data_IF_432071640112
#
_entry.id   IF_432071640112
#
_cell.length_a   1.000
_cell.length_b   1.000
_cell.length_c   1.000
_cell.angle_alpha   90.00
_cell.angle_beta   90.00
_cell.angle_gamma   90.00
#
_symmetry.space_group_name_H-M   'P 1'
#
loop_
_entity.id
_entity.type
_entity.pdbx_description
1 polymer ?
#
# COMPACT_ATOMS: atom_id res chain seq x y z
N UNK A 1 19.70 2.87 -1.72
CA UNK A 1 18.09 3.35 -1.99
C UNK A 1 17.99 4.04 -1.31
N UNK A 2 16.74 5.22 -1.32
CA UNK A 2 16.84 6.47 -0.39
C UNK A 2 15.46 6.00 -0.01
N UNK A 3 14.80 6.30 0.99
CA UNK A 3 13.53 6.16 1.72
C UNK A 3 13.18 7.37 2.30
N UNK A 4 11.92 7.73 1.80
CA UNK A 4 11.24 9.29 2.36
C UNK A 4 11.44 8.79 4.17
N UNK A 5 11.59 10.62 4.76
CA UNK A 5 11.30 10.24 6.57
C UNK A 5 10.17 9.64 6.87
N UNK A 6 8.76 10.14 6.10
CA UNK A 6 7.31 9.81 6.18
C UNK A 6 7.05 8.39 5.99
N UNK A 7 7.86 7.46 4.83
CA UNK A 7 7.30 6.23 4.64
C UNK A 7 8.53 5.52 5.54
N UNK A 8 9.64 5.89 5.94
CA UNK A 8 10.40 5.39 7.24
C UNK A 8 9.37 5.42 8.87
N UNK A 9 8.60 6.42 9.24
CA UNK A 9 7.95 6.73 10.03
C UNK A 9 7.10 5.94 9.63
N UNK A 10 6.35 5.83 8.53
CA UNK A 10 5.26 4.49 8.56
C UNK A 10 5.38 3.49 8.60
N UNK A 11 6.83 2.99 8.06
CA UNK A 11 7.19 1.26 8.65
C UNK A 11 7.35 1.32 9.95
N UNK A 12 7.90 1.44 10.55
CA UNK A 12 7.88 1.30 12.02
C UNK A 12 6.84 1.61 12.45
N UNK A 13 6.09 2.77 12.31
CA UNK A 13 4.73 3.12 13.42
C UNK A 13 3.90 1.92 13.18
N UNK A 14 3.34 1.00 11.86
CA UNK A 14 2.69 0.15 11.32
C UNK A 14 3.42 -1.09 12.04
N UNK A 15 4.38 -1.42 11.74
CA UNK A 15 5.32 -1.98 12.49
C UNK A 15 4.88 -2.26 13.99
N UNK A 16 5.14 -1.24 14.88
CA UNK A 16 5.02 -1.10 15.88
C UNK A 16 3.28 -1.12 16.18
N UNK A 17 2.68 -0.80 15.69
CA UNK A 17 1.35 -0.88 15.41
C UNK A 17 0.53 -2.51 15.72
N UNK A 18 1.04 -3.19 14.55
CA UNK A 18 0.53 -4.63 14.16
C UNK A 18 0.87 -5.44 15.45
N UNK A 19 2.47 -5.00 16.38
CA UNK A 19 3.00 -5.97 17.47
C UNK A 19 1.77 -5.86 18.68
N UNK A 20 1.17 -4.88 18.97
CA UNK A 20 0.29 -4.08 19.81
C UNK A 20 -0.91 -4.55 18.98
N UNK A 21 -0.91 -5.72 18.49
CA UNK A 21 -2.73 -6.55 18.27
C UNK A 21 -2.79 -8.18 18.64
N UNK A 22 -4.19 -9.00 18.42
CA UNK A 22 -3.90 -10.34 19.13
C UNK A 22 -2.90 -10.86 17.65
N UNK A 23 -2.89 -10.45 16.51
CA UNK A 23 -1.97 -10.77 15.52
C UNK A 23 -0.34 -10.62 15.53
N UNK A 24 -0.29 -9.93 16.68
CA UNK A 24 1.30 -9.17 16.67
C UNK A 24 2.18 -10.24 16.85
N UNK A 25 1.95 -11.88 16.20
CA UNK A 25 3.24 -12.59 16.17
C UNK A 25 2.89 -13.49 15.13
N UNK A 26 2.35 -12.98 14.20
CA UNK A 26 1.99 -12.91 12.87
C UNK A 26 3.11 -12.18 12.00
N UNK A 27 3.42 -12.75 10.49
CA UNK A 27 4.15 -11.62 9.86
C UNK A 27 3.23 -10.61 9.07
N UNK A 28 3.71 -9.21 9.23
CA UNK A 28 2.56 -8.06 8.36
C UNK A 28 4.17 -7.70 7.15
N UNK A 29 3.38 -7.17 5.93
CA UNK A 29 4.12 -6.62 5.37
C UNK A 29 3.52 -5.24 4.87
N UNK A 30 4.36 -4.84 3.71
CA UNK A 30 4.57 -3.71 3.12
C UNK A 30 4.83 -4.06 1.62
N UNK A 31 4.27 -3.26 0.64
CA UNK A 31 4.73 -3.24 -1.13
C UNK A 31 5.05 -1.67 -1.18
N UNK A 32 6.25 -1.18 -1.63
CA UNK A 32 6.99 -0.51 -1.89
C UNK A 32 6.72 0.47 -3.31
N UNK A 33 6.47 1.71 -2.85
CA UNK A 33 6.01 2.03 -4.25
C UNK A 33 7.14 3.55 -4.47
N UNK A 34 7.67 3.49 -6.14
CA UNK A 34 8.70 4.48 -5.64
C UNK A 34 9.06 4.85 -7.44
N UNK A 35 10.27 5.43 -7.28
CA UNK A 35 10.72 6.05 -8.76
C UNK A 35 12.05 4.95 -8.68
N UNK A 36 12.38 4.27 -10.21
CA UNK A 36 13.27 3.69 -10.67
C UNK A 36 14.37 4.59 -11.06
N UNK A 37 15.44 4.80 -11.09
CA UNK A 37 16.14 5.55 -11.78
C UNK A 37 17.72 4.57 -11.89
N UNK A 38 18.90 5.12 -13.01
CA UNK A 38 19.50 4.12 -13.59
C UNK A 38 20.66 3.74 -11.98
N UNK A 39 20.82 4.31 -11.15
CA UNK A 39 21.76 3.68 -10.08
C UNK A 39 20.90 3.83 -8.39
N UNK A 40 19.63 4.27 -8.55
CA UNK A 40 19.29 4.63 -7.21
C UNK A 40 17.56 3.96 -7.56
N UNK A 41 16.83 3.60 -6.23
CA UNK A 41 15.59 3.11 -5.76
C UNK A 41 15.29 4.40 -4.95
N UNK A 42 13.96 5.19 -5.02
CA UNK A 42 14.03 5.90 -4.57
C UNK A 42 12.19 5.91 -4.07
N UNK A 43 11.82 5.12 -2.80
CA UNK A 43 10.50 5.07 -1.96
C UNK A 43 10.23 5.82 -2.02
N UNK A 44 8.47 6.14 -2.40
CA UNK A 44 7.94 6.92 -2.03
C UNK A 44 6.77 6.66 -1.67
N UNK A 45 6.01 5.45 -1.68
CA UNK A 45 4.87 5.17 -1.04
C UNK A 45 5.05 3.67 -0.25
N UNK A 46 4.39 3.15 0.53
CA UNK A 46 3.40 2.26 0.78
C UNK A 46 2.57 1.68 0.86
N UNK A 47 2.26 0.34 0.68
CA UNK A 47 0.61 -0.17 0.38
C UNK A 47 0.94 -1.31 1.57
N UNK A 48 0.18 -1.80 2.85
CA UNK A 48 -0.21 -2.57 3.26
C UNK A 48 -0.07 -3.83 2.60
N UNK A 49 -0.10 -4.81 3.35
CA UNK A 49 -0.59 -6.35 3.35
C UNK A 49 -2.07 -6.64 3.45
N UNK A 50 -2.29 -5.25 4.09
CA UNK A 50 -3.78 -5.91 4.52
C UNK A 50 -4.31 -6.68 5.95
N UNK A 51 -5.53 -5.89 6.71
CA UNK A 51 -5.58 -6.89 7.69
C UNK A 51 -6.33 -7.98 7.49
N UNK A 52 -6.86 -8.76 5.92
CA UNK A 52 -7.54 -9.54 5.29
C UNK A 52 -6.66 -10.57 4.83
N UNK A 53 -4.83 -10.30 5.17
CA UNK A 53 -4.03 -11.13 4.14
C UNK A 53 -3.83 -12.34 5.19
N UNK A 54 -3.75 -13.82 4.35
CA UNK A 54 -3.32 -14.93 4.75
C UNK A 54 -1.90 -14.41 5.43
N UNK A 55 -1.79 -14.82 6.25
CA UNK A 55 -0.38 -14.61 7.06
C UNK A 55 -0.83 -15.63 8.54
N UNK A 56 1.07 -16.20 8.60
CA UNK A 56 0.87 -16.83 9.82
C UNK A 56 2.48 -16.54 10.71
N UNK A 57 3.03 -17.17 11.69
CA UNK A 57 4.34 -17.11 11.78
C UNK A 57 5.76 -17.01 10.77
N UNK A 58 5.21 -17.72 10.04
CA UNK A 58 6.23 -17.74 8.76
C UNK A 58 5.97 -17.83 7.34
N UNK A 59 4.99 -16.79 7.46
CA UNK A 59 4.59 -16.95 5.71
C UNK A 59 3.42 -15.37 5.54
N UNK A 60 3.68 -14.79 5.02
CA UNK A 60 2.80 -13.27 4.65
C UNK A 60 2.11 -13.31 2.69
N UNK A 61 0.91 -13.50 3.02
CA UNK A 61 0.41 -13.06 1.37
C UNK A 61 -0.26 -11.99 1.00
N UNK A 62 0.06 -11.26 0.21
CA UNK A 62 -0.37 -10.14 0.25
C UNK A 62 -1.59 -9.76 -0.50
N UNK A 63 -3.26 -8.79 0.10
CA UNK A 63 -4.14 -9.04 -0.48
C UNK A 63 -3.83 -8.02 -2.01
N UNK A 64 -3.39 -8.39 -2.68
CA UNK A 64 -2.93 -8.46 -4.39
C UNK A 64 -4.38 -7.37 -5.10
N UNK A 65 -5.55 -7.54 -4.77
CA UNK A 65 -6.63 -6.72 -5.47
C UNK A 65 -6.69 -5.53 -4.61
N UNK A 66 -6.69 -5.67 -2.74
CA UNK A 66 -6.83 -4.03 -2.37
C UNK A 66 -5.33 -3.40 -3.02
N UNK A 67 -4.58 -3.92 -2.98
CA UNK A 67 -2.61 -2.90 -3.58
C UNK A 67 -3.14 -2.65 -4.68
N UNK A 68 -3.76 -3.33 -5.73
CA UNK A 68 -4.31 -2.90 -7.09
C UNK A 68 -4.74 -1.61 -7.04
N UNK A 69 -5.67 -1.72 -6.07
CA UNK A 69 -6.47 -0.45 -5.37
C UNK A 69 -5.71 0.91 -5.68
N UNK A 70 -5.11 0.45 -4.05
CA UNK A 70 -4.30 0.86 -3.23
C UNK A 70 -3.12 1.32 -4.53
N UNK A 71 -2.73 0.94 -5.45
CA UNK A 71 -1.48 1.47 -6.42
C UNK A 71 -2.31 2.24 -7.51
N UNK A 72 -3.50 2.47 -8.07
CA UNK A 72 -4.41 3.20 -8.90
C UNK A 72 -4.42 4.45 -8.09
N UNK A 73 -4.76 4.69 -6.69
CA UNK A 73 -5.17 5.55 -6.19
C UNK A 73 -3.86 6.50 -6.10
N UNK A 74 -2.42 6.16 -5.31
CA UNK A 74 -1.17 6.49 -4.84
C UNK A 74 -0.55 6.91 -7.27
N UNK A 75 -0.69 6.57 -7.74
CA UNK A 75 -0.51 6.73 -8.91
C UNK A 75 -0.59 7.85 -9.97
N UNK A 76 -2.27 8.43 -9.16
CA UNK A 76 -3.11 10.08 -9.66
C UNK A 76 -2.47 10.51 -9.07
N UNK A 77 -1.44 10.66 -7.80
CA UNK A 77 -0.57 12.22 -7.67
C UNK A 77 1.16 11.89 -8.20
N UNK A 78 1.13 10.56 -8.63
CA UNK A 78 2.47 10.35 -9.76
C UNK A 78 2.63 9.27 -10.54
N UNK A 79 2.86 9.68 -11.51
CA UNK A 79 1.92 8.71 -12.32
C UNK A 79 3.62 8.12 -13.14
N UNK A 80 4.90 8.22 -12.47
CA UNK A 80 6.57 7.53 -12.49
C UNK A 80 6.40 6.55 -11.46
N UNK A 81 5.69 6.25 -10.66
CA UNK A 81 5.75 5.45 -9.70
C UNK A 81 5.59 3.96 -10.33
N UNK A 82 6.36 3.12 -9.84
CA UNK A 82 6.47 1.88 -10.11
C UNK A 82 6.60 0.81 -8.96
N UNK A 83 6.69 -0.65 -8.78
CA UNK A 83 6.86 -1.04 -7.99
C UNK A 83 8.39 -1.72 -7.69
N UNK A 84 8.60 -1.50 -6.70
CA UNK A 84 10.12 -1.16 -6.59
C UNK A 84 10.78 -2.49 -5.60
N UNK A 85 9.66 -3.53 -4.76
CA UNK A 85 9.70 -4.45 -3.90
C UNK A 85 9.13 -4.18 -2.62
N UNK A 86 8.83 -5.12 -1.65
CA UNK A 86 8.47 -5.88 -0.56
C UNK A 86 8.92 -5.48 0.88
N UNK A 87 8.66 -4.93 1.82
CA UNK A 87 8.92 -5.50 3.43
C UNK A 87 8.47 -5.79 3.95
N UNK A 88 8.90 -7.48 4.54
CA UNK A 88 7.74 -8.20 5.58
C UNK A 88 8.63 -8.33 7.08
N UNK A 89 7.50 -8.72 8.29
CA UNK A 89 8.20 -8.91 9.34
C UNK A 89 8.49 -10.18 9.76
N UNK A 90 9.91 -10.53 10.30
CA UNK A 90 9.31 -11.79 10.98
C UNK A 90 9.46 -11.65 12.71
N UNK A 91 8.41 -12.65 13.25
CA UNK A 91 8.23 -12.16 14.23
C UNK A 91 9.16 -13.16 15.17
N UNK A 92 9.99 -13.72 14.76
CA UNK A 92 11.18 -14.79 15.27
C UNK A 92 12.71 -13.29 15.12
N UNK A 93 13.90 -14.13 15.16
CA UNK A 93 14.98 -13.16 15.07
C UNK A 93 15.53 -13.51 13.89
N UNK A 94 14.82 -14.18 12.99
CA UNK A 94 15.40 -14.20 11.45
C UNK A 94 15.53 -12.60 10.49
N UNK A 95 16.78 -11.93 10.17
CA UNK A 95 17.40 -10.84 9.93
C UNK A 95 16.97 -10.81 8.54
N UNK A 96 17.26 -12.20 8.07
CA UNK A 96 17.59 -12.09 6.16
C UNK A 96 16.50 -12.80 5.70
N UNK A 97 16.02 -13.12 4.33
CA UNK A 97 14.93 -13.53 3.61
C UNK A 97 15.53 -14.74 3.88
N UNK A 98 14.46 -15.86 4.27
CA UNK A 98 14.14 -17.40 4.01
C UNK A 98 14.21 -17.55 2.46
N UNK A 99 14.61 -18.95 2.45
CA UNK A 99 14.28 -19.37 1.21
C UNK A 99 13.06 -19.43 0.78
N UNK A 100 11.97 -19.43 1.16
CA UNK A 100 11.00 -19.54 0.85
C UNK A 100 10.43 -17.90 0.00
N UNK A 101 11.05 -16.60 0.63
CA UNK A 101 11.09 -15.67 0.64
C UNK A 101 11.77 -15.84 -0.98
N UNK A 102 13.43 -16.30 -1.09
CA UNK A 102 13.93 -16.24 -2.44
C UNK A 102 13.35 -16.80 -3.49
N UNK A 103 12.80 -17.81 -2.92
CA UNK A 103 11.49 -18.39 -4.30
C UNK A 103 10.91 -17.87 -5.08
N UNK A 104 10.42 -16.98 -3.90
CA UNK A 104 9.22 -16.43 -4.38
C UNK A 104 9.50 -15.10 -5.60
N UNK A 105 10.54 -14.36 -4.54
CA UNK A 105 11.36 -13.05 -5.09
C UNK A 105 11.80 -13.15 -6.11
N UNK A 106 12.66 -14.05 -6.62
CA UNK A 106 13.01 -14.64 -7.97
C UNK A 106 12.78 -14.81 -9.00
N UNK A 107 11.04 -15.22 -8.79
CA UNK A 107 10.31 -15.23 -9.72
C UNK A 107 9.50 -13.98 -10.14
N UNK A 108 9.54 -13.05 -9.50
CA UNK A 108 8.90 -11.59 -9.73
C UNK A 108 9.26 -10.56 -9.89
N UNK A 109 11.14 -10.50 -9.03
CA UNK A 109 11.84 -9.84 -9.80
C UNK A 109 12.24 -9.55 -11.27
N UNK A 110 12.21 -10.47 -11.85
CA UNK A 110 12.18 -9.81 -13.53
C UNK A 110 10.72 -9.35 -14.00
N UNK A 111 9.71 -9.28 -13.38
CA UNK A 111 9.10 -8.29 -13.93
C UNK A 111 8.98 -6.83 -13.40
N UNK A 112 10.03 -6.55 -12.76
CA UNK A 112 9.74 -5.12 -11.99
C UNK A 112 10.69 -4.29 -12.94
N UNK A 113 10.50 -3.30 -12.95
CA UNK A 113 11.05 -2.25 -13.48
C UNK A 113 12.49 -2.13 -13.14
N UNK A 114 13.33 -2.69 -14.54
CA UNK A 114 14.76 -2.67 -14.08
C UNK A 114 15.54 -3.93 -13.65
N UNK A 115 14.76 -5.26 -13.87
CA UNK A 115 14.59 -6.17 -13.00
C UNK A 115 15.85 -6.31 -11.76
N UNK A 116 15.52 -5.46 -11.02
CA UNK A 116 15.68 -5.73 -9.11
C UNK A 116 15.02 -5.20 -8.36
N UNK A 117 15.10 -5.90 -7.49
CA UNK A 117 13.79 -5.74 -6.39
C UNK A 117 14.80 -5.32 -4.83
N UNK A 118 13.89 -4.55 -4.26
CA UNK A 118 14.10 -3.87 -2.24
C UNK A 118 13.34 -4.66 -1.78
N UNK A 119 14.45 -5.54 -0.56
CA UNK A 119 13.76 -6.25 -0.08
C UNK A 119 13.54 -5.76 1.60
N UNK A 120 12.99 -5.72 2.39
CA UNK A 120 13.33 -5.31 3.88
C UNK A 120 12.37 -6.65 4.86
N UNK A 121 13.69 -7.22 5.93
CA UNK A 121 13.25 -8.03 6.69
C UNK A 121 13.10 -6.94 8.24
N UNK A 122 11.69 -6.80 8.66
CA UNK A 122 11.43 -6.63 9.83
C UNK A 122 12.02 -7.24 11.50
N UNK A 123 12.44 -7.21 11.86
CA UNK A 123 12.40 -8.01 13.42
C UNK A 123 12.61 -6.89 14.52
N UNK A 124 12.62 -7.51 16.00
CA UNK A 124 12.93 -7.07 17.20
C UNK A 124 14.11 -7.00 17.56
N UNK A 125 14.53 -5.86 17.81
CA UNK A 125 16.14 -5.67 18.08
C UNK A 125 16.30 -5.91 19.48
N UNK A 126 16.46 -7.05 20.11
CA UNK A 126 16.54 -7.16 21.85
C UNK A 126 17.62 -7.09 22.11
N UNK A 127 18.67 -6.63 21.22
CA UNK A 127 20.31 -6.25 21.43
C UNK A 127 20.48 -4.67 21.43
N UNK A 128 19.62 -3.95 22.23
CA UNK A 128 19.98 -2.88 23.19
C UNK A 128 21.18 -3.53 24.10
N UNK A 129 21.64 -4.43 24.66
CA UNK A 129 22.40 -4.45 25.36
C UNK A 129 23.79 -5.16 25.34
N UNK A 130 24.08 -6.14 23.64
CA UNK A 130 25.01 -6.25 23.06
C UNK A 130 26.33 -5.89 22.28
N UNK A 131 25.96 -4.49 21.77
CA UNK A 131 26.94 -3.70 21.07
C UNK A 131 27.54 -2.53 21.56
N UNK A 132 28.79 -2.84 22.30
CA UNK A 132 29.76 -1.67 22.85
C UNK A 132 30.28 -0.88 22.28
N UNK A 133 29.14 0.37 22.36
CA UNK A 133 29.38 1.66 21.64
C UNK A 133 27.73 2.66 21.53
N UNK A 134 26.65 2.01 22.00
CA UNK A 134 25.28 2.35 22.13
C UNK A 134 24.64 3.46 22.99
N UNK A 135 24.30 4.31 22.65
CA UNK A 135 24.07 5.25 23.99
C UNK A 135 22.66 4.65 24.37
N UNK A 136 22.63 4.41 25.09
CA UNK A 136 21.07 4.13 25.98
C UNK A 136 19.75 5.53 25.56
N UNK A 137 20.33 6.01 25.09
CA UNK A 137 19.36 7.61 24.18
C UNK A 137 19.25 7.58 22.88
N UNK A 138 19.38 6.98 21.91
CA UNK A 138 19.75 6.78 20.42
C UNK A 138 17.84 5.83 20.49
N UNK A 139 17.05 6.74 20.14
CA UNK A 139 15.33 6.21 19.60
C UNK A 139 15.51 5.63 18.43
N UNK A 140 16.26 6.08 17.10
CA UNK A 140 16.41 5.57 16.40
C UNK A 140 18.19 5.79 15.42
N UNK A 141 18.11 5.13 15.17
CA UNK A 141 19.90 4.92 14.40
C UNK A 141 20.19 3.61 12.98
N UNK A 142 21.26 4.26 12.76
CA UNK A 142 21.67 2.84 11.26
C UNK A 142 23.10 2.84 11.84
N UNK A 143 23.26 1.16 12.57
CA UNK A 143 24.30 0.59 13.03
C UNK A 143 24.73 -0.31 12.16
N UNK A 144 24.12 -0.53 10.64
CA UNK A 144 25.06 -0.97 9.21
C UNK A 144 24.59 0.00 8.20
N UNK A 145 25.26 0.60 7.12
CA UNK A 145 24.29 1.48 6.11
C UNK A 145 23.52 0.39 5.34
N UNK A 146 23.29 -1.03 6.00
CA UNK A 146 21.83 -1.30 5.49
C UNK A 146 20.80 -2.31 6.66
N UNK A 147 21.08 -1.23 7.55
CA UNK A 147 20.14 -1.75 8.77
C UNK A 147 20.12 0.14 9.51
N UNK A 148 18.50 0.10 9.77
CA UNK A 148 17.31 0.93 10.35
C UNK A 148 16.96 0.28 11.77
N UNK A 149 17.18 1.14 12.50
CA UNK A 149 16.53 0.33 14.03
C UNK A 149 15.73 2.07 14.84
N UNK A 150 14.72 1.60 15.28
CA UNK A 150 13.90 2.61 16.06
C UNK A 150 13.35 2.10 17.48
N UNK A 151 13.57 2.33 18.56
CA UNK A 151 13.28 1.61 19.86
C UNK A 151 13.59 0.49 19.95
N UNK A 152 12.97 -1.16 19.99
CA UNK A 152 13.19 -1.78 19.97
C UNK A 152 13.02 -2.70 18.31
N UNK A 153 13.08 -2.04 17.22
CA UNK A 153 12.23 -2.73 16.08
C UNK A 153 13.46 -2.38 15.46
N UNK A 154 13.41 -3.09 14.28
CA UNK A 154 14.64 -3.12 13.23
C UNK A 154 14.46 -3.64 11.78
N UNK A 155 14.86 -3.23 10.75
CA UNK A 155 14.84 -3.21 9.58
C UNK A 155 15.71 -3.60 8.91
N UNK A 156 16.65 -4.37 8.32
CA UNK A 156 17.60 -5.00 7.16
C UNK A 156 17.22 -5.30 5.61
N UNK A 157 18.03 -4.87 5.39
CA UNK A 157 17.82 -4.03 3.99
C UNK A 157 18.60 -5.02 2.95
N UNK A 158 17.84 -5.17 1.62
CA UNK A 158 18.65 -6.20 0.74
C UNK A 158 18.23 -5.60 -0.38
N UNK A 159 18.58 -6.50 -1.67
CA UNK A 159 18.68 -6.32 -3.05
C UNK A 159 18.69 -7.40 -3.78
N UNK A 160 17.73 -7.85 -4.77
CA UNK A 160 17.72 -9.15 -5.42
C UNK A 160 17.82 -8.75 -6.89
N UNK A 161 18.75 -8.96 -8.01
CA UNK A 161 18.25 -8.59 -9.74
C UNK A 161 18.38 -10.04 -9.93
N UNK A 162 17.84 -9.75 -11.23
CA UNK A 162 17.09 -11.10 -12.24
C UNK A 162 18.57 -12.19 -12.68
N UNK A 163 18.48 -13.22 -11.95
CA UNK A 163 19.12 -13.77 -12.36
C UNK A 163 20.51 -14.40 -10.95
N UNK A 164 20.27 -13.44 -9.85
CA UNK A 164 20.99 -13.29 -8.74
C UNK A 164 20.73 -14.54 -8.08
N UNK A 165 21.53 -15.20 -7.15
CA UNK A 165 21.79 -16.47 -6.21
C UNK A 165 21.59 -16.58 -5.31
N UNK A 166 21.61 -15.04 -4.37
CA UNK A 166 21.48 -14.86 -3.24
C UNK A 166 21.07 -13.06 -3.05
N UNK A 167 20.28 -12.89 -2.11
CA UNK A 167 20.26 -11.16 -1.72
C UNK A 167 22.21 -10.60 -1.35
N UNK A 168 21.49 -9.28 -1.69
CA UNK A 168 22.86 -8.88 -1.32
C UNK A 168 22.52 -7.53 -0.44
N UNK A 169 22.98 -7.40 0.78
CA UNK A 169 22.94 -6.05 1.46
C UNK A 169 22.38 -5.17 0.31
N UNK A 170 21.85 -4.24 1.08
CA UNK A 170 21.24 -2.75 0.05
C UNK A 170 21.52 -1.37 0.81
N UNK A 171 22.32 -0.52 0.75
CA UNK A 171 22.26 0.55 1.34
C UNK A 171 20.79 1.40 1.40
N UNK A 172 20.77 2.01 2.65
CA UNK A 172 19.89 3.18 3.15
C UNK A 172 20.09 4.18 3.96
N UNK A 173 19.27 5.36 2.62
CA UNK A 173 19.49 6.63 3.17
C UNK A 173 18.51 7.34 3.22
N UNK A 174 17.98 8.06 3.97
CA UNK A 174 17.02 8.78 4.96
C UNK A 174 16.94 10.19 4.06
N UNK A 175 15.96 10.76 3.29
CA UNK A 175 15.38 12.02 2.60
C UNK A 175 14.55 12.66 3.33
N UNK A 176 14.79 14.04 3.19
CA UNK A 176 13.16 14.69 3.85
C UNK A 176 11.87 14.49 2.95
N UNK A 177 10.70 13.65 2.77
CA UNK A 177 9.81 13.77 1.80
C UNK A 177 8.41 12.74 2.26
N UNK A 178 7.60 12.93 1.27
CA UNK A 178 6.16 12.45 1.72
C UNK A 178 6.44 10.94 1.88
N UNK A 179 5.18 9.80 2.58
CA UNK A 179 4.67 8.74 2.10
C UNK A 179 3.16 9.27 1.37
N UNK A 180 3.05 9.10 0.14
CA UNK A 180 2.41 9.39 -0.78
C UNK A 180 1.07 8.78 -1.05
N UNK A 181 1.01 7.55 -0.17
CA UNK A 181 0.05 6.35 0.61
C UNK A 181 -0.29 6.36 1.72
N UNK A 182 0.06 6.88 2.47
CA UNK A 182 -0.52 8.34 4.21
C UNK A 182 -1.78 8.48 3.49
N UNK A 183 -2.19 8.95 2.87
CA UNK A 183 -3.79 9.62 2.91
C UNK A 183 -4.39 8.12 2.71
N UNK A 184 -4.54 7.18 2.27
CA UNK A 184 -5.20 6.10 2.32
C UNK A 184 -4.94 5.15 3.49
N UNK A 185 -4.53 5.47 4.36
CA UNK A 185 -4.73 4.84 5.94
C UNK A 185 -5.99 4.72 6.27
N UNK A 186 -6.65 5.84 6.43
CA UNK A 186 -7.96 6.23 7.29
C UNK A 186 -8.97 5.16 6.38
N UNK A 187 -8.96 5.00 5.17
CA UNK A 187 -9.94 4.26 4.21
C UNK A 187 -9.65 2.89 4.08
N UNK A 188 -8.17 2.36 4.23
CA UNK A 188 -7.89 1.43 3.71
C UNK A 188 -8.84 -0.15 4.09
N UNK A 189 -9.31 -0.41 5.01
CA UNK A 189 -10.07 -1.25 5.57
C UNK A 189 -11.50 -0.96 4.53
N UNK A 190 -12.09 0.11 3.68
CA UNK A 190 -12.81 0.83 2.90
C UNK A 190 -12.07 -0.66 1.73
N UNK A 191 -11.60 0.24 0.77
CA UNK A 191 -10.54 -0.68 0.11
C UNK A 191 -10.35 -2.09 -0.07
N UNK A 192 -10.51 -2.43 1.10
CA UNK A 192 -10.19 -3.84 1.50
C UNK A 192 -11.39 -4.77 0.92
N UNK A 193 -12.84 -4.36 1.99
CA UNK A 193 -13.80 -4.42 1.40
C UNK A 193 -14.65 -4.68 0.62
N UNK A 194 -13.87 -3.97 -0.42
CA UNK A 194 -14.56 -3.60 -1.83
C UNK A 194 -13.58 -3.60 -3.03
N UNK A 195 -12.77 -3.84 -2.26
CA UNK A 195 -11.48 -4.60 -3.64
C UNK A 195 -11.49 -5.26 -5.22
N UNK A 196 -12.21 -6.11 -4.88
CA UNK A 196 -12.57 -6.98 -5.69
C UNK A 196 -14.14 -5.86 -7.20
N UNK A 197 -14.74 -5.13 -6.65
CA UNK A 197 -15.48 -4.45 -7.08
C UNK A 197 -15.32 -3.31 -7.76
N UNK A 198 -14.10 -2.47 -6.99
CA UNK A 198 -13.63 -1.28 -7.33
C UNK A 198 -12.84 -2.04 -8.65
N UNK A 199 -12.42 -3.09 -8.05
CA UNK A 199 -11.21 -3.27 -9.79
C UNK A 199 -12.15 -3.81 -10.73
N UNK A 200 -13.32 -4.23 -10.56
CA UNK A 200 -14.25 -5.03 -11.76
C UNK A 200 -14.18 -3.62 -12.58
N UNK A 201 -14.86 -1.97 -11.82
CA UNK A 201 -15.04 -1.34 -11.86
C UNK A 201 -13.94 -0.34 -13.19
N UNK A 202 -12.79 -0.40 -12.17
CA UNK A 202 -11.85 0.29 -12.90
C UNK A 202 -11.24 -0.27 -13.69
N UNK A 203 -11.51 -1.60 -14.48
CA UNK A 203 -10.94 -2.44 -15.69
C UNK A 203 -12.10 -1.73 -16.42
N UNK A 204 -13.28 -1.82 -16.30
CA UNK A 204 -14.46 -1.89 -16.99
C UNK A 204 -15.32 -0.47 -17.38
N UNK A 205 -14.42 0.67 -16.53
CA UNK A 205 -14.85 2.05 -16.99
C UNK A 205 -13.60 2.97 -17.37
N UNK A 206 -13.97 3.61 -18.47
CA UNK A 206 -12.50 4.27 -18.69
C UNK A 206 -12.94 5.54 -17.49
N UNK A 207 -11.86 6.34 -17.31
CA UNK A 207 -11.43 7.44 -16.47
C UNK A 207 -12.36 7.54 -15.08
N UNK A 208 -12.00 6.25 -14.70
CA UNK A 208 -12.20 6.16 -13.01
C UNK A 208 -10.99 6.39 -12.64
N UNK A 209 -11.24 7.42 -11.41
CA UNK A 209 -10.29 7.92 -9.67
C UNK A 209 -11.04 7.50 -8.57
N UNK A 210 -9.98 7.36 -7.91
CA UNK A 210 -10.34 7.45 -6.70
C UNK A 210 -10.17 8.72 -5.57
N UNK A 211 -10.67 9.14 -4.72
CA UNK A 211 -10.83 10.07 -3.65
C UNK A 211 -10.87 10.13 -2.48
N UNK A 212 -9.51 10.21 -1.50
CA UNK A 212 -9.82 10.01 0.23
C UNK A 212 -10.43 11.91 0.48
N UNK A 213 -11.51 11.12 0.73
CA UNK A 213 -12.28 12.65 1.66
C UNK A 213 -12.92 12.31 2.92
N UNK A 214 -14.14 13.24 3.05
CA UNK A 214 -14.63 12.91 4.46
C UNK A 214 -16.04 12.29 4.11
N UNK A 215 -16.61 11.13 4.45
CA UNK A 215 -18.08 11.29 4.52
C UNK A 215 -18.71 11.82 5.53
N UNK A 216 -19.70 10.91 5.80
CA UNK A 216 -20.92 11.21 6.76
C UNK A 216 -20.05 11.39 8.37
N UNK A 217 -20.03 10.44 8.73
CA UNK A 217 -19.05 9.67 10.05
C UNK A 217 -17.67 9.65 10.23
N UNK A 218 -17.29 9.46 8.94
CA UNK A 218 -15.99 9.82 9.18
C UNK A 218 -14.79 9.59 7.65
N UNK A 219 -13.90 9.07 7.93
CA UNK A 219 -13.01 9.42 6.20
C UNK A 219 -13.86 8.47 5.58
N UNK A 220 -13.49 9.00 4.26
CA UNK A 220 -14.81 7.93 2.90
C UNK A 220 -13.51 7.82 1.66
N UNK A 221 -13.73 6.77 1.30
CA UNK A 221 -13.42 6.76 -0.25
C UNK A 221 -14.46 7.35 -1.30
N UNK A 222 -13.69 8.10 -1.95
CA UNK A 222 -14.80 8.66 -3.64
C UNK A 222 -14.58 7.96 -4.70
N UNK A 223 -15.29 7.14 -5.83
CA UNK A 223 -14.75 6.82 -6.66
C UNK A 223 -15.47 7.96 -7.47
N UNK A 224 -15.42 7.86 -8.76
CA UNK A 224 -15.44 9.53 -9.66
C UNK A 224 -15.76 8.56 -10.90
N UNK A 225 -16.41 8.49 -11.28
CA UNK A 225 -16.44 7.50 -13.15
C UNK A 225 -16.75 8.76 -13.72
N UNK A 226 -16.29 9.23 -14.80
CA UNK A 226 -16.04 10.29 -16.06
C UNK A 226 -17.14 9.84 -16.75
N UNK A 227 -18.40 10.35 -17.33
CA UNK A 227 -18.68 9.74 -18.42
C UNK A 227 -18.48 10.52 -19.68
N UNK A 228 -19.65 10.48 -20.67
CA UNK A 228 -19.20 10.82 -22.08
C UNK A 228 -19.14 12.17 -22.48
N UNK A 229 -19.81 12.53 -21.78
CA UNK A 229 -20.03 14.94 -21.41
C UNK A 229 -19.16 15.32 -20.59
N UNK A 230 -17.82 15.69 -20.43
CA UNK A 230 -17.12 16.25 -19.58
C UNK A 230 -17.30 16.69 -18.48
N UNK A 231 -18.94 17.54 -17.96
CA UNK A 231 -19.47 18.19 -16.95
C UNK A 231 -20.12 16.83 -16.14
N UNK A 232 -20.06 15.81 -16.66
CA UNK A 232 -21.29 14.62 -16.04
C UNK A 232 -20.45 13.74 -15.47
N UNK A 233 -20.25 13.45 -14.28
CA UNK A 233 -19.53 12.26 -13.60
C UNK A 233 -20.52 11.26 -12.58
N UNK A 234 -20.26 10.62 -12.27
CA UNK A 234 -21.04 9.77 -11.59
C UNK A 234 -20.47 9.69 -10.26
N UNK A 235 -20.67 9.61 -8.64
CA UNK A 235 -19.41 9.80 -8.01
C UNK A 235 -20.12 8.69 -6.72
N UNK A 236 -19.18 7.87 -6.47
CA UNK A 236 -19.50 7.23 -5.46
C UNK A 236 -18.74 7.33 -4.13
N UNK A 237 -19.86 7.24 -3.12
CA UNK A 237 -18.84 7.89 -2.01
C UNK A 237 -19.15 6.29 -0.97
N UNK A 238 -17.94 6.23 -0.57
CA UNK A 238 -18.11 4.73 0.33
C UNK A 238 -17.41 4.58 1.89
N UNK A 239 -17.75 4.41 2.94
CA UNK A 239 -18.06 4.71 4.26
C UNK A 239 -17.94 3.27 4.73
N UNK A 240 -16.71 2.67 5.30
CA UNK A 240 -17.13 1.06 5.79
C UNK A 240 -17.73 0.07 4.54
N UNK A 241 -19.36 -0.36 4.73
CA UNK A 241 -19.31 -1.27 3.75
C UNK A 241 -20.65 -0.20 3.34
N UNK A 242 -21.19 0.66 3.58
CA UNK A 242 -22.24 1.44 2.88
C UNK A 242 -21.61 2.36 1.63
N UNK A 243 -22.79 2.43 0.75
CA UNK A 243 -22.12 3.61 -0.74
C UNK A 243 -23.41 4.25 -0.77
N UNK A 244 -23.02 5.51 -1.25
CA UNK A 244 -24.05 6.49 -1.60
C UNK A 244 -24.00 6.78 -2.71
N UNK A 245 -24.43 7.60 -3.69
CA UNK A 245 -24.13 7.45 -5.11
C UNK A 245 -24.92 8.81 -5.55
N UNK A 246 -24.09 9.37 -6.22
CA UNK A 246 -23.98 10.80 -7.32
C UNK A 246 -23.91 11.17 -8.31
N UNK A 247 -25.25 11.72 -9.42
CA UNK A 247 -24.68 11.91 -10.24
C UNK A 247 -24.81 13.68 -10.25
N UNK A 248 -23.64 13.64 -11.17
CA UNK A 248 -23.20 15.80 -11.25
C UNK A 248 -23.78 15.61 -12.26
N UNK A 249 -24.36 16.77 -13.32
CA UNK A 249 -24.23 17.69 -14.62
C UNK A 249 -24.76 18.84 -14.42
N UNK A 250 -24.14 19.73 -15.28
CA UNK A 250 -24.82 20.77 -15.59
C UNK A 250 -24.42 21.65 -14.16
N UNK A 251 -23.63 21.57 -13.08
CA UNK A 251 -23.78 22.19 -11.85
C UNK A 251 -25.00 21.66 -10.99
N UNK A 252 -25.73 20.88 -10.90
CA UNK A 252 -26.89 20.19 -10.38
C UNK A 252 -26.15 18.58 -9.78
N UNK A 253 -26.53 18.59 -8.98
CA UNK A 253 -26.05 17.09 -7.93
C UNK A 253 -27.62 16.69 -7.65
N UNK A 254 -27.60 15.16 -8.47
CA UNK A 254 -28.90 14.17 -8.53
C UNK A 254 -28.25 13.31 -7.47
N UNK A 255 -29.52 12.87 -6.27
CA UNK A 255 -28.94 11.28 -6.01
C UNK A 255 -30.07 10.35 -6.32
N UNK A 256 -29.71 9.11 -6.92
CA UNK A 256 -30.46 8.22 -7.22
C UNK A 256 -30.84 7.51 -6.22
N UNK A 257 -31.89 6.90 -6.37
CA UNK A 257 -32.63 6.31 -5.35
C UNK A 257 -32.38 4.35 -5.41
N UNK A 258 -31.11 4.12 -5.04
CA UNK A 258 -30.86 2.81 -5.41
C UNK A 258 -31.50 2.12 -4.35
N UNK A 259 -31.57 0.41 -4.14
CA UNK A 259 -31.71 -0.21 -3.01
C UNK A 259 -30.85 -0.19 -1.72
N UNK A 260 -31.00 -0.54 -0.63
CA UNK A 260 -30.33 -0.39 0.21
C UNK A 260 -29.32 -1.90 0.66
N UNK A 261 -27.92 -1.46 0.39
CA UNK A 261 -26.99 -2.74 -0.29
C UNK A 261 -26.58 -2.42 -1.69
N UNK A 262 -26.61 -1.84 -2.23
CA UNK A 262 -26.39 -2.00 -3.76
C UNK A 262 -24.62 -1.96 -3.79
N UNK A 263 -23.92 -2.92 -4.05
CA UNK A 263 -22.95 -2.50 -3.91
C UNK A 263 -22.57 -1.89 -5.50
N UNK A 264 -20.73 -0.66 -4.93
CA UNK A 264 -20.43 -0.07 -5.40
C UNK A 264 -20.34 -0.24 -7.58
N UNK A 265 -20.21 -1.18 -7.81
CA UNK A 265 -19.93 -1.60 -9.16
C UNK A 265 -21.34 -1.44 -9.71
N UNK A 266 -22.82 -2.38 -9.26
CA UNK A 266 -23.88 -2.57 -9.60
C UNK A 266 -24.73 -1.41 -9.30
N UNK A 267 -24.19 -0.38 -8.57
CA UNK A 267 -24.92 1.05 -8.29
C UNK A 267 -24.63 1.96 -9.31
N UNK A 268 -23.54 1.75 -9.92
CA UNK A 268 -22.93 2.44 -11.23
C UNK A 268 -23.06 1.92 -12.13
N UNK A 269 -23.70 0.60 -12.94
CA UNK A 269 -24.25 0.32 -13.91
C UNK A 269 -25.97 0.47 -14.02
N UNK A 270 -26.54 0.23 -12.99
CA UNK A 270 -27.78 0.36 -13.05
C UNK A 270 -28.27 2.21 -12.95
N UNK A 271 -27.47 2.62 -12.67
CA UNK A 271 -27.61 4.36 -12.86
C UNK A 271 -27.09 4.92 -14.51
N UNK A 272 -26.34 4.21 -14.73
CA UNK A 272 -25.50 4.11 -16.47
C UNK A 272 -26.96 3.60 -16.99
N UNK A 273 -28.00 2.57 -16.77
CA UNK A 273 -28.71 2.29 -18.01
C UNK A 273 -29.66 2.95 -17.97
N UNK A 274 -30.20 3.40 -16.66
CA UNK A 274 -31.18 4.40 -16.58
C UNK A 274 -31.20 5.87 -17.48
N UNK A 275 -29.57 6.30 -17.29
CA UNK A 275 -29.26 7.43 -17.91
C UNK A 275 -29.21 7.62 -19.69
N UNK A 276 -28.76 5.80 -19.84
CA UNK A 276 -29.14 5.63 -21.12
C UNK A 276 -30.69 5.38 -22.22
N UNK A 277 -31.36 4.81 -21.06
CA UNK A 277 -32.85 4.29 -21.55
C UNK A 277 -33.37 6.17 -21.50
N UNK A 278 -33.17 7.40 -20.71
CA UNK A 278 -33.46 8.46 -21.17
C UNK A 278 -33.26 9.38 -22.33
N UNK A 279 -31.67 9.17 -22.56
CA UNK A 279 -31.26 9.62 -24.17
C UNK A 279 -31.79 8.73 -25.40
#
# INVERSE_FOLDING_TARGET
MVLTDEVSRTLFGEYAAHRATDRGTEETGWLLLGLREADEAIVLATLPAGADRDAGEAHVRFNGVAQTIGYRVVWQFDRRLTQLGVVHTHPGTLRHPSDGDYDGDREWVPCLQGGEGVFGIGTLDRRGHDEPGGSETAVGGHPKPHVQTFGDLRFDWYSLAAGDKKYTPLNVEITIGPDLALPLRPVWGVIEDHADRLDRLARQMAKVRFEVGRGRDGPALGVVVGLGAPEQTLRVVLEGKTARYFYEAGGEVFHPDLPAGTAPDQGVYLILAELAARG
#
